data_IF_091644295930
#
_entry.id   IF_091644295930
#
_cell.length_a   1.000
_cell.length_b   1.000
_cell.length_c   1.000
_cell.angle_alpha   90.00
_cell.angle_beta   90.00
_cell.angle_gamma   90.00
#
_symmetry.space_group_name_H-M   'P 1'
#
loop_
_entity.id
_entity.type
_entity.pdbx_description
1 polymer ?
#
# COMPACT_ATOMS: atom_id res chain seq x y z
N UNK A 1 -59.73 -65.15 -42.62
CA UNK A 1 -58.55 -64.75 -42.08
C UNK A 1 -58.75 -63.79 -41.19
N UNK A 2 -57.89 -63.56 -40.05
CA UNK A 2 -57.96 -63.00 -38.80
C UNK A 2 -56.49 -62.06 -39.18
N UNK A 3 -57.14 -61.01 -38.68
CA UNK A 3 -55.60 -59.65 -39.17
C UNK A 3 -55.59 -59.41 -37.44
N UNK A 4 -54.07 -59.65 -37.17
CA UNK A 4 -53.55 -59.46 -36.12
C UNK A 4 -53.09 -58.04 -36.01
N UNK A 5 -53.55 -57.41 -35.08
CA UNK A 5 -53.18 -55.89 -34.93
C UNK A 5 -51.96 -56.10 -33.83
N UNK A 6 -50.85 -55.15 -34.16
CA UNK A 6 -49.87 -55.40 -33.36
C UNK A 6 -49.77 -54.05 -32.54
N UNK A 7 -49.71 -53.71 -31.42
CA UNK A 7 -49.73 -52.32 -30.61
C UNK A 7 -48.15 -51.54 -30.10
N UNK A 8 -47.98 -50.60 -30.99
CA UNK A 8 -46.52 -50.29 -30.76
C UNK A 8 -46.44 -50.44 -29.59
N UNK A 9 -44.50 -50.26 -29.22
CA UNK A 9 -44.47 -50.23 -27.31
C UNK A 9 -44.63 -48.72 -26.96
N UNK A 10 -44.82 -48.03 -25.97
CA UNK A 10 -45.12 -47.31 -25.00
C UNK A 10 -43.82 -46.53 -24.88
N UNK A 11 -43.20 -45.43 -25.77
CA UNK A 11 -42.29 -44.75 -25.33
C UNK A 11 -42.42 -43.91 -24.22
N UNK A 12 -42.17 -44.20 -23.27
CA UNK A 12 -41.87 -43.46 -21.49
C UNK A 12 -40.86 -42.39 -21.97
N UNK A 13 -40.88 -41.34 -21.58
CA UNK A 13 -40.11 -40.03 -21.73
C UNK A 13 -39.10 -39.69 -20.67
N UNK A 14 -37.71 -39.92 -20.87
CA UNK A 14 -36.79 -40.31 -19.81
C UNK A 14 -37.24 -38.66 -18.69
N UNK A 15 -37.04 -39.43 -17.92
CA UNK A 15 -36.77 -38.41 -16.98
C UNK A 15 -35.72 -37.13 -16.73
N UNK A 16 -35.48 -36.51 -17.45
CA UNK A 16 -34.39 -35.55 -16.81
C UNK A 16 -34.12 -34.91 -15.40
N UNK A 17 -33.14 -36.27 -15.01
CA UNK A 17 -32.81 -35.45 -13.31
C UNK A 17 -32.66 -33.91 -13.32
N UNK A 18 -32.81 -33.78 -11.98
CA UNK A 18 -33.07 -32.31 -11.76
C UNK A 18 -31.59 -31.72 -12.02
N UNK A 19 -31.63 -30.59 -13.09
CA UNK A 19 -30.40 -30.06 -13.67
C UNK A 19 -29.35 -29.07 -12.25
N UNK A 20 -28.14 -29.30 -12.10
CA UNK A 20 -27.40 -28.61 -11.25
C UNK A 20 -27.87 -27.56 -11.38
N UNK A 21 -28.06 -27.10 -10.18
CA UNK A 21 -28.42 -25.16 -10.17
C UNK A 21 -27.08 -24.85 -10.48
N UNK A 22 -27.29 -23.92 -11.77
CA UNK A 22 -26.15 -23.11 -12.40
C UNK A 22 -25.78 -22.33 -11.12
N UNK A 23 -24.55 -21.85 -10.80
CA UNK A 23 -23.81 -21.24 -9.96
C UNK A 23 -24.27 -19.72 -9.77
N UNK A 24 -25.33 -19.20 -8.98
CA UNK A 24 -25.34 -17.94 -8.98
C UNK A 24 -24.40 -17.06 -9.10
N UNK A 25 -24.35 -16.15 -9.55
CA UNK A 25 -23.26 -15.15 -9.67
C UNK A 25 -23.74 -14.99 -7.58
N UNK A 26 -22.09 -15.03 -7.14
CA UNK A 26 -22.68 -14.75 -5.64
C UNK A 26 -21.53 -13.74 -5.43
N UNK A 27 -22.54 -12.38 -5.69
CA UNK A 27 -22.61 -10.84 -5.27
C UNK A 27 -21.46 -10.58 -3.88
N UNK A 28 -20.60 -11.49 -3.73
CA UNK A 28 -19.33 -11.50 -2.69
C UNK A 28 -18.35 -12.03 -2.55
N UNK A 29 -17.26 -11.70 -1.58
CA UNK A 29 -15.93 -11.92 -1.94
C UNK A 29 -15.36 -13.39 -1.95
N UNK A 30 -14.98 -13.81 -2.78
CA UNK A 30 -14.70 -14.91 -2.74
C UNK A 30 -14.18 -15.64 -1.83
N UNK A 31 -14.27 -16.84 -1.27
CA UNK A 31 -13.56 -18.27 -0.12
C UNK A 31 -11.92 -17.30 -0.01
N UNK A 32 -11.30 -17.30 -1.34
CA UNK A 32 -10.11 -16.94 -1.35
C UNK A 32 -9.59 -15.48 -0.75
N UNK A 33 -10.39 -14.46 -1.10
CA UNK A 33 -10.37 -13.03 -1.12
C UNK A 33 -10.70 -12.88 0.66
N UNK A 34 -11.75 -13.66 1.33
CA UNK A 34 -11.74 -13.66 3.14
C UNK A 34 -10.80 -14.16 3.50
N UNK A 35 -10.03 -15.16 2.63
CA UNK A 35 -8.73 -16.19 3.90
C UNK A 35 -8.26 -14.77 3.53
N UNK A 36 -7.39 -14.41 2.59
CA UNK A 36 -6.68 -13.00 2.66
C UNK A 36 -6.72 -11.98 3.48
N UNK A 37 -7.95 -11.33 3.68
CA UNK A 37 -8.39 -10.26 3.93
C UNK A 37 -8.21 -10.95 5.43
N UNK A 38 -8.89 -12.08 6.07
CA UNK A 38 -8.34 -12.06 7.43
C UNK A 38 -7.03 -12.77 8.10
N UNK A 39 -6.34 -13.33 7.10
CA UNK A 39 -4.57 -13.67 7.39
C UNK A 39 -4.46 -12.18 7.23
N UNK A 40 -4.18 -10.95 6.47
CA UNK A 40 -3.77 -10.21 6.34
C UNK A 40 -3.89 -9.59 8.17
N UNK A 41 -4.89 -9.60 8.23
CA UNK A 41 -5.12 -8.51 9.68
C UNK A 41 -4.51 -9.52 11.11
N UNK A 42 -4.17 -11.00 10.96
CA UNK A 42 -3.77 -11.91 11.51
C UNK A 42 -2.08 -11.59 11.62
N UNK A 43 -1.54 -11.73 10.93
CA UNK A 43 -0.19 -11.43 10.24
C UNK A 43 0.16 -10.22 10.81
N UNK A 44 -0.30 -8.85 10.29
CA UNK A 44 -0.27 -7.63 10.83
C UNK A 44 -0.68 -7.39 12.39
N UNK A 45 -0.94 -8.29 12.89
CA UNK A 45 -1.21 -8.26 14.55
C UNK A 45 -0.28 -9.02 15.38
N UNK A 46 -0.20 -9.71 14.69
CA UNK A 46 0.50 -11.69 15.67
C UNK A 46 1.87 -11.95 15.31
N UNK A 47 2.12 -11.54 13.58
CA UNK A 47 3.50 -12.06 12.61
C UNK A 47 3.18 -13.26 11.91
N UNK A 48 3.80 -13.47 11.29
CA UNK A 48 3.84 -14.94 10.84
C UNK A 48 4.06 -16.22 11.68
N UNK A 49 5.43 -16.31 13.09
CA UNK A 49 5.08 -16.53 13.67
C UNK A 49 4.25 -16.87 15.11
N UNK A 50 3.13 -15.59 15.12
CA UNK A 50 1.76 -15.90 16.24
C UNK A 50 1.15 -16.50 15.51
N UNK A 51 0.74 -16.77 13.90
CA UNK A 51 -0.25 -16.92 13.93
C UNK A 51 -0.09 -18.59 12.74
N UNK A 52 -1.47 -19.26 12.77
CA UNK A 52 -1.45 -20.69 12.86
C UNK A 52 -2.38 -20.28 11.51
N UNK A 53 -2.60 -21.83 10.61
CA UNK A 53 -3.26 -21.99 9.82
C UNK A 53 -4.45 -21.98 9.94
N UNK A 54 -4.44 -22.69 11.62
CA UNK A 54 -5.80 -22.86 12.08
C UNK A 54 -6.87 -21.83 12.86
N UNK A 55 -5.73 -20.91 12.89
CA UNK A 55 -6.40 -19.82 13.70
C UNK A 55 -6.85 -18.81 12.67
N UNK A 56 -6.62 -18.53 11.51
CA UNK A 56 -6.70 -18.25 10.08
C UNK A 56 -8.24 -18.80 9.68
N UNK A 57 -8.17 -20.61 9.69
CA UNK A 57 -9.35 -21.11 9.03
C UNK A 57 -10.36 -20.54 10.18
N UNK A 58 -10.12 -20.75 11.25
CA UNK A 58 -11.44 -20.70 12.41
C UNK A 58 -12.10 -19.67 11.93
N UNK A 59 -11.16 -18.25 11.98
CA UNK A 59 -11.63 -16.81 11.60
C UNK A 59 -12.07 -16.69 10.13
N UNK A 60 -12.11 -17.24 9.21
CA UNK A 60 -12.70 -17.14 8.34
C UNK A 60 -13.67 -18.13 8.07
N UNK A 61 -14.03 -19.26 9.43
CA UNK A 61 -15.38 -19.91 9.44
C UNK A 61 -15.59 -21.76 8.80
N UNK A 62 -14.23 -21.93 8.29
CA UNK A 62 -13.88 -23.05 7.36
C UNK A 62 -13.00 -23.93 8.19
N UNK A 63 -12.93 -25.12 7.61
CA UNK A 63 -11.74 -25.93 8.02
C UNK A 63 -10.66 -25.65 7.22
N UNK A 64 -9.41 -26.14 8.13
CA UNK A 64 -8.09 -26.34 7.49
C UNK A 64 -8.25 -26.92 6.22
N UNK A 65 -8.52 -28.12 6.13
CA UNK A 65 -8.32 -28.73 4.82
C UNK A 65 -8.71 -28.24 3.40
N UNK A 66 -10.00 -27.38 3.94
CA UNK A 66 -10.45 -26.20 2.77
C UNK A 66 -9.73 -24.99 2.45
N UNK A 67 -8.98 -24.69 3.54
CA UNK A 67 -7.84 -23.31 3.89
C UNK A 67 -6.49 -23.98 2.96
N UNK A 68 -6.07 -24.95 3.07
CA UNK A 68 -4.78 -26.04 2.08
C UNK A 68 -5.17 -26.08 0.53
N UNK A 69 -6.30 -26.07 0.32
CA UNK A 69 -6.94 -25.74 -1.00
C UNK A 69 -6.84 -25.10 -1.74
N UNK A 70 -6.78 -23.27 -0.98
CA UNK A 70 -6.87 -22.17 -1.68
C UNK A 70 -5.26 -21.93 -1.33
N UNK A 71 -4.34 -22.44 -0.26
CA UNK A 71 -3.03 -21.97 -0.01
C UNK A 71 -2.26 -23.23 1.07
N UNK A 72 -1.39 -23.85 0.02
CA UNK A 72 -0.52 -25.35 0.66
C UNK A 72 0.25 -25.00 1.85
N UNK A 73 0.77 -24.19 2.37
CA UNK A 73 1.39 -23.57 3.00
C UNK A 73 1.65 -22.28 3.20
N UNK A 74 1.56 -21.87 4.90
CA UNK A 74 1.67 -20.62 5.06
C UNK A 74 2.58 -19.79 5.26
N UNK A 75 3.46 -20.02 4.34
CA UNK A 75 4.77 -19.25 3.45
C UNK A 75 3.96 -18.54 2.49
N UNK A 76 3.24 -19.61 1.54
CA UNK A 76 2.28 -19.13 0.21
C UNK A 76 1.63 -18.40 0.55
N UNK A 77 0.44 -18.42 1.55
CA UNK A 77 -0.48 -17.33 2.27
C UNK A 77 0.02 -15.79 2.45
N UNK A 78 1.04 -15.86 3.09
CA UNK A 78 1.47 -14.80 3.85
C UNK A 78 2.68 -13.65 2.44
N UNK A 79 3.11 -14.32 1.52
CA UNK A 79 3.29 -13.99 0.39
C UNK A 79 2.12 -13.32 -0.06
N UNK A 80 0.70 -14.48 -0.59
CA UNK A 80 -0.17 -13.84 -1.16
C UNK A 80 -0.84 -12.38 -0.54
N UNK A 81 -0.58 -12.10 1.32
CA UNK A 81 -0.76 -10.98 1.74
C UNK A 81 -0.71 -9.71 0.92
N UNK A 82 1.26 -10.13 0.89
CA UNK A 82 1.68 -8.62 0.12
C UNK A 82 1.45 -8.68 -1.15
N UNK A 83 1.38 -9.69 -2.15
CA UNK A 83 1.01 -9.41 -2.90
C UNK A 83 -0.80 -8.30 -3.19
N UNK A 84 -1.76 -8.85 -2.64
CA UNK A 84 -2.97 -8.06 -2.10
C UNK A 84 -2.61 -6.86 -2.02
N UNK A 85 -1.66 -6.73 -0.58
CA UNK A 85 -1.57 -5.33 -0.14
C UNK A 85 -1.28 -4.06 -1.00
N UNK A 86 -0.18 -4.90 -1.67
CA UNK A 86 0.68 -3.88 -2.89
C UNK A 86 -0.01 -4.10 -4.08
N UNK A 87 -1.07 -4.89 -4.58
CA UNK A 87 -1.87 -4.43 -5.55
C UNK A 87 -2.85 -3.37 -5.50
N UNK A 88 -3.59 -3.28 -4.17
CA UNK A 88 -4.05 -2.22 -3.49
C UNK A 88 -3.42 -0.98 -4.04
N UNK A 89 -2.62 -0.62 -3.03
CA UNK A 89 -1.79 0.36 -2.63
C UNK A 89 -0.99 0.71 -4.49
N UNK A 90 -0.91 0.26 -5.34
CA UNK A 90 -0.21 0.43 -7.03
C UNK A 90 -1.84 0.50 -7.45
N UNK A 91 -3.14 0.09 -6.88
CA UNK A 91 -4.39 0.90 -7.87
C UNK A 91 -4.71 2.20 -7.02
N UNK A 92 -4.09 2.59 -6.36
CA UNK A 92 -4.68 3.62 -5.48
C UNK A 92 -3.56 5.10 -5.60
N UNK A 93 -2.48 4.43 -6.06
CA UNK A 93 -1.03 5.43 -6.23
C UNK A 93 -0.88 5.37 -7.83
N UNK A 94 -1.46 4.43 -8.63
CA UNK A 94 -1.00 4.57 -9.94
C UNK A 94 -1.69 6.24 -10.41
N UNK A 95 -2.56 6.87 -10.43
CA UNK A 95 -2.99 7.82 -10.97
C UNK A 95 -1.80 9.19 -10.66
N UNK A 96 -1.92 9.15 -9.27
CA UNK A 96 -0.89 10.02 -8.89
C UNK A 96 0.53 9.96 -9.12
N UNK A 97 1.04 8.65 -9.14
CA UNK A 97 2.68 8.51 -9.80
C UNK A 97 2.63 8.58 -11.09
N UNK A 98 1.58 8.83 -11.96
CA UNK A 98 1.58 9.47 -13.70
C UNK A 98 1.07 11.17 -13.50
N UNK A 99 0.48 11.18 -12.60
CA UNK A 99 0.88 13.09 -12.80
C UNK A 99 1.97 13.56 -12.40
N UNK A 100 2.75 12.62 -10.94
CA UNK A 100 4.04 12.91 -10.84
C UNK A 100 5.08 13.11 -11.94
N UNK A 101 5.32 11.84 -12.83
CA UNK A 101 6.07 11.79 -13.80
C UNK A 101 5.81 12.73 -15.04
N UNK A 102 4.74 12.80 -15.31
CA UNK A 102 4.41 13.96 -16.27
C UNK A 102 4.48 15.58 -15.86
N UNK A 103 4.75 16.01 -14.32
CA UNK A 103 4.74 17.57 -13.85
C UNK A 103 6.81 17.15 -13.67
N UNK A 104 7.23 15.88 -13.52
CA UNK A 104 8.68 15.93 -13.81
C UNK A 104 9.33 16.66 -14.54
N UNK A 105 8.60 16.47 -15.57
CA UNK A 105 9.39 17.46 -16.95
C UNK A 105 9.05 18.91 -17.05
N UNK A 106 7.96 19.58 -16.15
CA UNK A 106 7.77 20.80 -16.03
C UNK A 106 8.69 20.98 -14.65
N UNK A 107 8.59 20.75 -13.93
CA UNK A 107 9.29 20.84 -12.44
C UNK A 107 8.67 21.93 -11.73
N UNK A 108 9.42 22.76 -10.59
CA UNK A 108 8.66 23.22 -9.88
C UNK A 108 7.53 23.10 -8.97
N UNK A 109 6.64 24.51 -9.19
CA UNK A 109 5.47 24.07 -8.82
C UNK A 109 4.21 23.01 -9.16
N UNK A 110 3.83 22.97 -10.18
CA UNK A 110 3.58 21.08 -10.73
C UNK A 110 4.22 20.22 -10.31
N UNK A 111 5.84 20.16 -10.16
CA UNK A 111 6.03 18.91 -9.52
C UNK A 111 5.88 18.98 -8.17
N UNK A 112 5.84 19.88 -7.72
CA UNK A 112 5.85 19.83 -5.84
C UNK A 112 4.35 19.80 -5.68
N UNK A 113 3.32 20.19 -6.37
CA UNK A 113 2.17 20.00 -6.60
C UNK A 113 1.69 18.88 -6.56
N UNK A 114 2.35 18.05 -7.37
CA UNK A 114 2.12 16.46 -7.90
C UNK A 114 2.68 15.84 -6.95
N UNK A 115 3.94 15.80 -5.95
CA UNK A 115 4.36 15.21 -5.29
C UNK A 115 3.99 15.28 -3.70
N UNK A 116 3.03 16.36 -3.60
CA UNK A 116 2.53 16.67 -2.48
C UNK A 116 1.09 15.84 -2.30
N UNK A 117 0.75 15.51 -3.87
CA UNK A 117 -0.66 14.93 -3.98
C UNK A 117 -0.53 13.31 -3.38
N UNK A 118 0.46 13.21 -4.13
CA UNK A 118 1.24 11.48 -4.04
C UNK A 118 1.23 11.12 -2.68
N UNK A 119 2.23 11.86 -1.77
CA UNK A 119 2.20 12.03 -0.49
C UNK A 119 0.93 11.92 0.19
N UNK A 120 0.33 12.69 0.49
CA UNK A 120 -1.09 12.24 0.71
C UNK A 120 -2.08 11.49 0.33
N UNK A 121 -1.89 11.02 -0.85
CA UNK A 121 -2.78 9.92 -1.23
C UNK A 121 -2.46 8.59 -0.94
N UNK A 122 -0.91 8.65 -0.43
CA UNK A 122 -0.01 7.23 0.46
C UNK A 122 -0.14 7.27 1.88
N UNK A 123 -0.76 8.72 2.47
CA UNK A 123 -0.84 8.81 3.84
C UNK A 123 -2.43 8.06 3.74
N UNK A 124 -3.30 8.55 2.70
CA UNK A 124 -4.64 8.29 3.36
C UNK A 124 -4.84 6.76 3.34
N UNK A 125 -3.95 6.45 1.98
CA UNK A 125 -4.15 4.87 2.20
C UNK A 125 -3.43 3.81 2.97
N UNK A 126 -2.96 4.31 3.66
CA UNK A 126 -2.35 3.73 5.24
C UNK A 126 -3.12 4.02 6.38
N UNK A 127 -3.76 5.56 6.05
CA UNK A 127 -5.23 5.38 7.60
C UNK A 127 -6.04 4.42 7.28
N UNK A 128 -7.01 4.27 5.44
CA UNK A 128 -7.43 3.52 5.44
C UNK A 128 -7.22 1.71 5.73
N UNK A 129 -6.00 1.65 5.08
CA UNK A 129 -5.69 -0.17 5.61
C UNK A 129 -4.43 0.04 6.27
N UNK A 130 -4.49 0.71 7.91
CA UNK A 130 -3.51 0.21 8.95
C UNK A 130 -3.06 -0.90 9.11
N UNK A 131 -3.47 -2.41 8.80
CA UNK A 131 -2.68 -3.28 8.50
C UNK A 131 -1.70 -3.48 7.59
N UNK A 132 -1.63 -2.80 6.01
CA UNK A 132 -0.60 -3.20 5.24
C UNK A 132 0.48 -2.52 6.23
N UNK A 133 0.61 -0.97 6.93
CA UNK A 133 1.65 -0.54 7.88
C UNK A 133 2.43 -1.79 8.81
N UNK A 134 1.11 -2.09 9.52
CA UNK A 134 2.03 -3.35 10.51
C UNK A 134 2.32 -4.51 8.96
N UNK A 135 1.76 -4.85 8.65
CA UNK A 135 2.57 -5.95 8.10
C UNK A 135 3.90 -5.66 7.22
N UNK A 136 4.08 -4.77 6.44
CA UNK A 136 5.46 -4.16 6.30
C UNK A 136 6.49 -3.55 7.46
N UNK A 137 5.82 -3.33 8.52
CA UNK A 137 6.67 -3.16 9.65
C UNK A 137 7.38 -4.18 9.97
N UNK A 138 6.81 -4.92 10.19
CA UNK A 138 7.42 -6.68 10.64
C UNK A 138 8.17 -6.74 9.79
N UNK A 139 7.95 -7.29 8.44
CA UNK A 139 9.09 -7.65 7.35
C UNK A 139 9.97 -6.85 7.67
N UNK A 140 10.34 -5.14 7.86
CA UNK A 140 11.32 -4.55 7.53
C UNK A 140 12.43 -4.98 9.29
N UNK A 141 11.36 -4.81 10.27
CA UNK A 141 12.48 -5.62 11.34
C UNK A 141 13.28 -6.78 11.30
N UNK A 142 12.49 -7.85 10.40
CA UNK A 142 13.02 -9.35 9.77
C UNK A 142 13.90 -9.12 8.83
N UNK A 143 15.35 -8.66 8.78
CA UNK A 143 15.96 -9.11 7.56
C UNK A 143 16.57 -10.39 6.91
N UNK A 144 16.08 -11.39 7.72
CA UNK A 144 16.42 -12.32 7.02
C UNK A 144 15.44 -13.26 6.29
N UNK A 145 14.28 -12.86 6.72
CA UNK A 145 12.65 -13.34 5.85
C UNK A 145 12.08 -11.99 5.06
N UNK A 146 11.89 -12.76 3.86
CA UNK A 146 11.44 -11.72 2.72
C UNK A 146 12.21 -10.69 1.93
N UNK A 147 13.77 -10.65 2.10
CA UNK A 147 13.91 -10.16 0.87
C UNK A 147 13.88 -9.74 -0.45
N UNK A 148 13.29 -11.22 -1.04
CA UNK A 148 12.13 -11.30 -2.24
C UNK A 148 11.05 -10.31 -2.21
N UNK A 149 10.23 -10.15 -0.97
CA UNK A 149 9.11 -9.07 -1.24
C UNK A 149 9.67 -7.78 -1.30
N UNK A 150 10.27 -7.01 -0.60
CA UNK A 150 11.05 -5.35 -0.94
C UNK A 150 11.25 -5.74 -2.33
N UNK A 151 11.79 -6.50 -2.86
CA UNK A 151 12.59 -6.45 -4.69
C UNK A 151 10.86 -6.75 -5.59
N UNK A 152 10.02 -7.28 -4.79
CA UNK A 152 9.08 -7.90 -5.86
C UNK A 152 7.88 -6.50 -5.58
N UNK A 153 7.52 -5.97 -4.66
CA UNK A 153 6.95 -5.43 -4.25
C UNK A 153 6.99 -3.53 -3.55
N UNK A 154 8.16 -3.41 -2.73
CA UNK A 154 8.33 -2.19 -2.37
C UNK A 154 9.16 -1.29 -3.48
N UNK A 155 10.34 -2.05 -3.48
CA UNK A 155 10.88 -1.02 -4.41
C UNK A 155 10.92 -0.80 -5.78
N UNK A 156 10.01 -1.82 -6.75
CA UNK A 156 9.52 -1.42 -7.95
C UNK A 156 8.72 0.40 -7.54
N UNK A 157 7.53 0.49 -6.91
CA UNK A 157 6.71 1.17 -6.81
C UNK A 157 7.65 2.36 -5.92
N UNK A 158 8.64 2.80 -5.14
CA UNK A 158 9.73 3.70 -4.97
C UNK A 158 10.88 3.92 -6.07
N UNK A 159 11.25 3.06 -6.70
CA UNK A 159 11.97 3.33 -7.77
C UNK A 159 11.29 4.28 -8.73
N UNK A 160 9.76 4.09 -9.26
CA UNK A 160 9.04 4.93 -9.60
C UNK A 160 9.29 6.56 -9.77
N UNK A 161 9.13 6.63 -8.59
CA UNK A 161 8.84 7.99 -7.57
C UNK A 161 10.49 8.54 -7.96
N UNK A 162 10.96 7.80 -7.01
CA UNK A 162 12.78 7.94 -6.94
C UNK A 162 13.17 8.55 -8.71
N UNK A 163 12.94 8.26 -9.96
CA UNK A 163 12.89 8.27 -11.42
C UNK A 163 12.58 9.64 -11.49
N UNK A 164 11.41 9.67 -11.50
CA UNK A 164 10.51 10.88 -11.58
C UNK A 164 11.43 12.18 -11.22
N UNK A 165 11.64 12.35 -9.52
CA UNK A 165 12.34 13.13 -8.92
C UNK A 165 13.81 13.10 -9.09
N UNK A 166 14.74 12.04 -9.91
CA UNK A 166 15.94 12.28 -10.32
C UNK A 166 15.80 12.86 -11.68
N UNK A 167 15.10 12.76 -12.68
CA UNK A 167 14.65 13.69 -13.86
C UNK A 167 14.87 14.48 -13.60
N UNK A 168 14.03 15.59 -12.80
CA UNK A 168 13.66 17.07 -12.31
C UNK A 168 14.42 17.54 -11.58
N UNK A 169 16.04 16.60 -10.74
CA UNK A 169 16.81 17.06 -10.28
C UNK A 169 18.00 17.61 -11.42
N UNK A 170 18.29 16.35 -12.16
CA UNK A 170 18.75 16.47 -13.39
C UNK A 170 18.93 17.80 -14.00
N UNK A 171 17.76 17.80 -14.58
CA UNK A 171 17.53 18.90 -15.02
C UNK A 171 17.22 20.52 -14.45
N UNK A 172 17.43 20.30 -13.26
CA UNK A 172 18.09 21.83 -12.50
C UNK A 172 16.51 22.28 -12.01
N UNK A 173 15.64 21.70 -12.01
CA UNK A 173 14.21 22.19 -12.00
C UNK A 173 14.13 21.75 -10.34
N UNK A 174 14.82 21.15 -9.27
CA UNK A 174 14.20 20.97 -7.85
C UNK A 174 16.32 21.13 -7.08
N UNK A 175 16.23 21.61 -5.97
CA UNK A 175 17.50 21.50 -5.28
C UNK A 175 17.81 19.81 -4.88
N UNK A 176 16.91 19.29 -4.30
CA UNK A 176 16.92 18.15 -3.81
C UNK A 176 18.05 16.78 -4.83
N UNK A 177 18.70 16.57 -4.50
CA UNK A 177 19.88 15.75 -4.96
C UNK A 177 19.92 14.59 -4.22
N UNK A 178 19.00 14.29 -3.72
CA UNK A 178 19.35 12.34 -3.14
C UNK A 178 17.47 11.82 -2.95
N UNK A 179 16.93 11.83 -4.25
CA UNK A 179 15.46 11.56 -3.87
C UNK A 179 15.01 10.13 -3.36
N UNK A 180 16.07 8.88 -3.74
CA UNK A 180 15.84 7.69 -3.01
C UNK A 180 15.89 8.59 -1.12
N UNK A 181 16.81 8.90 -0.39
CA UNK A 181 16.62 9.46 0.71
C UNK A 181 15.44 9.95 1.04
N UNK A 182 15.22 11.09 0.45
CA UNK A 182 13.32 12.33 0.61
C UNK A 182 12.63 10.72 0.31
N UNK A 183 12.47 9.75 -0.76
CA UNK A 183 11.17 8.75 -0.80
C UNK A 183 11.56 7.96 0.58
N UNK A 184 12.41 7.24 1.01
CA UNK A 184 12.42 6.49 2.05
C UNK A 184 11.89 7.02 3.33
N UNK A 185 12.72 8.41 3.73
CA UNK A 185 12.21 9.10 4.55
C UNK A 185 10.75 9.20 4.77
N UNK A 186 10.01 9.57 3.44
CA UNK A 186 8.64 9.86 3.68
C UNK A 186 7.63 8.66 3.60
N UNK A 187 8.51 7.81 3.29
CA UNK A 187 7.81 5.91 3.57
C UNK A 187 7.49 5.52 5.02
N UNK A 188 8.79 5.96 5.49
CA UNK A 188 8.99 5.72 7.27
C UNK A 188 8.33 6.54 8.19
N UNK A 189 8.15 7.71 7.15
CA UNK A 189 7.65 8.53 8.54
C UNK A 189 5.87 8.88 8.48
N UNK A 190 5.64 8.16 7.06
CA UNK A 190 3.80 8.08 7.13
C UNK A 190 3.80 6.68 7.30
N UNK A 191 4.35 5.47 7.61
CA UNK A 191 4.37 4.21 8.10
C UNK A 191 4.32 4.58 10.09
N UNK A 192 5.53 5.65 10.01
CA UNK A 192 5.46 5.93 12.10
C UNK A 192 4.02 6.97 12.76
N UNK A 193 3.61 7.45 11.50
CA UNK A 193 2.06 8.19 11.58
C UNK A 193 0.95 7.43 11.73
N UNK A 194 0.94 6.23 11.40
CA UNK A 194 -0.35 5.21 11.17
C UNK A 194 0.12 4.67 12.50
N UNK A 195 1.36 4.42 13.04
CA UNK A 195 1.98 3.74 14.72
C UNK A 195 0.93 4.53 15.75
N UNK A 196 1.41 5.74 14.61
CA UNK A 196 1.13 6.83 16.30
C UNK A 196 -0.61 7.04 16.40
N UNK A 197 -1.22 6.85 15.31
CA UNK A 197 -2.36 6.90 15.15
C UNK A 197 -3.65 5.87 16.12
N UNK A 198 -2.78 4.79 15.77
CA UNK A 198 -3.00 3.27 16.48
C UNK A 198 -3.09 3.50 17.87
N UNK A 199 -1.94 4.07 18.38
CA UNK A 199 -1.88 4.36 20.10
C UNK A 199 -2.67 5.90 20.43
N UNK A 200 -3.11 6.36 19.81
CA UNK A 200 -3.53 7.41 20.15
C UNK A 200 -4.85 7.43 20.77
N UNK A 201 -5.67 8.58 21.26
CA UNK A 201 -7.12 8.39 21.33
C UNK A 201 -7.42 9.01 20.44
N UNK A 202 -8.88 9.73 20.41
CA UNK A 202 -9.37 9.76 19.20
C UNK A 202 -9.35 11.38 19.24
N UNK A 203 -9.00 12.22 20.27
CA UNK A 203 -9.05 13.38 20.06
C UNK A 203 -7.31 13.62 19.86
N UNK A 204 -6.16 13.00 20.07
CA UNK A 204 -5.30 13.13 19.72
C UNK A 204 -5.11 12.77 18.22
N UNK A 205 -5.74 11.40 17.81
CA UNK A 205 -5.68 11.14 16.15
C UNK A 205 -6.11 12.15 15.47
N UNK A 206 -6.85 13.05 15.79
CA UNK A 206 -7.90 14.68 14.49
C UNK A 206 -6.40 15.44 14.63
N UNK A 207 -5.45 15.69 15.87
CA UNK A 207 -4.44 16.46 16.51
C UNK A 207 -3.09 16.08 15.30
N UNK A 208 -2.98 14.61 15.65
CA UNK A 208 -1.64 13.85 14.83
C UNK A 208 -2.10 13.58 13.48
N UNK A 209 -2.94 13.79 12.64
CA UNK A 209 -3.44 13.53 11.29
C UNK A 209 -2.89 15.15 10.87
N UNK A 210 -3.56 16.29 11.47
CA UNK A 210 -3.60 17.69 10.51
C UNK A 210 -1.86 18.08 10.80
N UNK A 211 -1.02 17.61 12.14
CA UNK A 211 -0.05 18.61 12.49
C UNK A 211 0.86 17.16 11.44
N UNK A 212 0.88 16.06 11.24
CA UNK A 212 1.50 15.41 10.28
C UNK A 212 1.89 15.91 8.57
N UNK A 213 0.29 15.96 8.18
CA UNK A 213 0.00 16.64 6.81
C UNK A 213 0.92 18.04 6.83
N UNK A 214 0.72 18.41 7.97
CA UNK A 214 1.52 19.93 7.50
C UNK A 214 2.47 19.46 7.49
N UNK A 215 3.19 18.62 8.13
CA UNK A 215 5.17 18.37 8.31
C UNK A 215 5.36 18.12 6.60
N UNK A 216 4.74 17.31 6.44
CA UNK A 216 4.78 16.50 4.75
C UNK A 216 4.42 18.09 3.91
N UNK A 217 3.69 18.58 3.98
CA UNK A 217 3.75 19.76 2.64
C UNK A 217 5.12 20.56 2.94
N UNK A 218 4.86 20.88 4.65
CA UNK A 218 6.38 22.23 4.70
C UNK A 218 7.57 21.57 4.50
N UNK A 219 7.81 20.31 4.72
CA UNK A 219 8.87 19.06 4.02
C UNK A 219 8.83 19.34 2.75
N UNK A 220 8.07 18.93 1.97
CA UNK A 220 8.14 18.55 0.48
C UNK A 220 8.17 20.22 0.02
N UNK A 221 7.73 21.23 0.33
CA UNK A 221 8.31 22.50 -0.02
C UNK A 221 9.41 22.92 -0.13
N UNK A 222 10.16 22.56 1.15
CA UNK A 222 11.27 23.01 1.28
C UNK A 222 12.44 22.81 0.39
N UNK A 223 12.34 21.22 0.06
CA UNK A 223 12.95 20.73 -0.87
C UNK A 223 12.52 20.68 -2.71
N UNK A 224 10.98 20.79 -2.93
CA UNK A 224 11.19 20.82 -4.15
C UNK A 224 9.89 21.99 -4.83
N UNK A 225 9.25 22.76 -3.57
CA UNK A 225 8.58 24.26 -3.66
C UNK A 225 9.38 25.17 -4.56
N UNK A 226 9.01 25.86 -5.07
CA UNK A 226 9.22 26.81 -6.42
C UNK A 226 10.67 27.84 -5.28
N UNK A 227 12.08 27.64 -6.22
CA UNK A 227 12.81 28.42 -5.64
C UNK A 227 12.45 30.40 -4.65
N UNK A 228 12.25 30.46 -3.39
CA UNK A 228 12.19 32.38 -3.02
C UNK A 228 13.48 32.59 -4.26
N UNK A 229 12.53 33.61 -5.22
CA UNK A 229 13.12 34.14 -6.08
C UNK A 229 14.16 34.89 -5.14
N UNK A 230 15.42 35.17 -4.89
CA UNK A 230 16.55 35.24 -4.19
C UNK A 230 15.70 36.91 -4.21
N UNK A 231 15.52 37.60 -3.36
CA UNK A 231 14.84 38.97 -2.86
C UNK A 231 16.09 39.28 -3.10
N UNK A 232 16.33 40.64 -4.40
CA UNK A 232 17.30 41.53 -4.92
C UNK A 232 18.39 42.00 -3.63
N UNK A 233 19.89 41.34 -4.28
CA UNK A 233 20.76 41.61 -3.68
C UNK A 233 20.87 43.29 -3.78
N UNK A 234 20.49 43.66 -2.31
CA UNK A 234 20.37 45.06 -2.16
C UNK A 234 21.69 45.38 -1.32
N UNK A 235 23.20 45.50 -1.40
CA UNK A 235 23.75 46.05 -1.26
C UNK A 235 23.56 46.52 0.47
N UNK A 236 24.79 45.74 1.20
CA UNK A 236 24.72 46.30 2.50
C UNK A 236 25.46 45.53 3.27
N UNK A 237 26.88 45.63 3.33
CA UNK A 237 28.16 45.75 4.65
C UNK A 237 27.83 44.54 5.74
N UNK A 238 29.19 43.42 5.56
CA UNK A 238 29.57 43.49 6.74
C UNK A 238 29.15 43.77 8.11
N UNK A 239 29.20 42.16 8.95
CA UNK A 239 29.58 42.34 10.00
C UNK A 239 29.41 40.53 10.63
N UNK A 240 30.51 40.20 11.07
CA UNK A 240 30.92 39.11 11.48
C UNK A 240 30.27 39.14 13.15
N UNK A 241 29.61 37.51 13.31
CA UNK A 241 29.22 37.28 14.50
C UNK A 241 29.28 35.69 14.92
N UNK A 242 30.42 34.99 15.17
CA UNK A 242 31.06 33.83 15.75
C UNK A 242 29.59 33.48 16.41
N UNK A 243 28.78 31.93 15.94
CA UNK A 243 27.57 31.52 16.70
C UNK A 243 28.36 30.68 17.11
N UNK A 244 29.03 30.35 18.76
CA UNK A 244 29.40 29.29 19.90
C UNK A 244 28.21 28.36 19.77
N UNK A 245 28.49 27.17 19.30
CA UNK A 245 27.69 26.21 19.56
C UNK A 245 28.27 25.52 21.08
N UNK A 246 27.29 26.20 22.22
CA UNK A 246 27.15 25.60 23.30
C UNK A 246 26.25 24.01 23.53
N UNK A 247 26.82 22.88 23.38
CA UNK A 247 26.94 21.29 24.02
C UNK A 247 26.55 21.70 25.53
N UNK A 248 25.37 21.17 25.70
CA UNK A 248 25.13 20.62 27.03
C UNK A 248 23.94 19.50 26.71
N UNK A 249 24.62 18.58 27.20
CA UNK A 249 24.31 16.87 28.01
C UNK A 249 24.21 17.24 29.43
N UNK A 250 23.08 17.49 30.00
CA UNK A 250 23.36 16.30 31.23
C UNK A 250 21.79 15.67 31.68
#
# INVERSE_FOLDING_TARGET
MRKSSETPPDQRPARRGPGRPRRAERDGPSTREVILREATELFAARGPEGTSLRDIAARVGIDVSSLHHHFPAKEALYDACFERVHAAERAALAPLVADLERAAATGGEPLATALRALAEGFVDFLEEHPHTTFLWLRRWLDPTRGAGLDRAYALPLYGEVERALLEAAQAGTVRETTPHVTVRSLVWAAHGHVTALAAASPAERERERYEFRLWVRRFLDALYGPGRAEAGTGSGAREGSDVIIHRTLE
#
